data_IF_706017008368
#
_entry.id   IF_706017008368
#
_cell.length_a   1.000
_cell.length_b   1.000
_cell.length_c   1.000
_cell.angle_alpha   90.00
_cell.angle_beta   90.00
_cell.angle_gamma   90.00
#
_symmetry.space_group_name_H-M   'P 1'
#
loop_
_entity.id
_entity.type
_entity.pdbx_description
1 polymer ?
#
# COMPACT_ATOMS: atom_id res chain seq x y z
N UNK A 1 -0.47 9.32 7.25
CA UNK A 1 -1.32 8.17 6.90
C UNK A 1 -0.80 6.74 7.20
N UNK A 2 -1.40 5.66 6.56
CA UNK A 2 -0.69 4.38 6.79
C UNK A 2 0.58 4.39 6.28
N UNK A 3 0.91 4.76 4.70
CA UNK A 3 2.75 4.52 4.47
C UNK A 3 2.92 5.59 5.21
N UNK A 4 2.96 5.99 5.65
CA UNK A 4 4.17 7.37 6.13
C UNK A 4 4.94 6.62 7.80
N UNK A 5 3.85 4.85 8.24
CA UNK A 5 4.82 4.28 9.00
C UNK A 5 4.76 4.88 10.81
N UNK A 6 3.97 5.74 10.74
CA UNK A 6 3.69 6.45 12.06
C UNK A 6 2.67 5.79 13.12
N UNK A 7 2.11 5.15 12.38
CA UNK A 7 0.74 4.13 13.59
C UNK A 7 1.52 3.37 14.11
N UNK A 8 1.31 3.03 15.44
CA UNK A 8 1.18 2.19 16.74
C UNK A 8 0.15 1.52 16.59
N UNK A 9 0.47 0.17 16.93
CA UNK A 9 -0.70 -1.21 16.89
C UNK A 9 -1.96 -0.89 17.52
N UNK A 10 -2.04 0.29 18.79
CA UNK A 10 -2.98 0.72 20.02
C UNK A 10 -3.41 2.14 19.59
N UNK A 11 -3.26 2.72 18.03
CA UNK A 11 -3.34 4.02 17.61
C UNK A 11 -5.17 3.91 17.85
N UNK A 12 -5.53 4.97 18.97
CA UNK A 12 -6.22 5.89 19.07
C UNK A 12 -6.89 6.63 18.26
N UNK A 13 -8.17 7.05 17.64
CA UNK A 13 -8.64 7.81 16.66
C UNK A 13 -9.45 9.04 17.83
N UNK A 14 -8.92 10.41 17.34
CA UNK A 14 -9.99 11.75 17.96
C UNK A 14 -11.07 11.82 18.05
N UNK A 15 -12.29 11.60 18.46
CA UNK A 15 -13.87 12.18 18.45
C UNK A 15 -14.11 12.96 16.99
N UNK A 16 -13.36 13.38 16.72
CA UNK A 16 -13.46 14.53 15.48
C UNK A 16 -12.53 13.65 14.32
N UNK A 17 -12.01 12.92 14.30
CA UNK A 17 -11.02 12.18 13.31
C UNK A 17 -12.15 11.38 12.32
N UNK A 18 -12.64 11.15 11.41
CA UNK A 18 -12.93 10.76 10.00
C UNK A 18 -12.59 8.91 9.95
N UNK A 19 -11.68 8.45 10.52
CA UNK A 19 -10.80 7.67 10.43
C UNK A 19 -10.98 6.61 11.66
N UNK A 20 -11.89 6.83 12.32
CA UNK A 20 -12.53 5.96 13.51
C UNK A 20 -13.99 5.76 12.88
N UNK A 21 -14.20 5.72 11.44
CA UNK A 21 -15.49 5.13 10.76
C UNK A 21 -14.72 4.13 10.09
N UNK A 22 -13.23 3.76 9.94
CA UNK A 22 -12.67 2.59 9.17
C UNK A 22 -12.86 1.57 9.89
N UNK A 23 -13.47 0.10 9.40
CA UNK A 23 -12.96 -0.97 10.02
C UNK A 23 -12.54 -1.16 10.83
N UNK A 24 -12.62 -1.57 12.02
CA UNK A 24 -12.07 -2.49 13.19
C UNK A 24 -10.32 -3.06 12.55
N UNK A 25 -10.75 -3.57 11.72
CA UNK A 25 -9.38 -4.21 10.92
C UNK A 25 -8.42 -3.81 10.14
N UNK A 26 -9.15 -2.47 9.57
CA UNK A 26 -8.26 -1.39 8.84
C UNK A 26 -7.08 -1.24 9.76
N UNK A 27 -6.38 -0.66 10.77
CA UNK A 27 -5.12 -0.61 11.09
C UNK A 27 -4.32 -1.52 11.26
N UNK A 28 -5.02 -3.08 12.27
CA UNK A 28 -4.13 -4.02 12.51
C UNK A 28 -3.35 -4.78 11.21
N UNK A 29 -4.54 -4.63 10.26
CA UNK A 29 -4.09 -5.33 8.79
C UNK A 29 -3.20 -4.30 8.23
N UNK A 30 -3.66 -3.12 8.53
CA UNK A 30 -2.84 -2.33 7.32
C UNK A 30 -1.38 -2.41 8.09
N UNK A 31 -0.71 -2.74 9.01
CA UNK A 31 0.31 -2.58 9.68
C UNK A 31 1.16 -3.92 9.44
N UNK A 32 0.34 -5.17 9.08
CA UNK A 32 0.80 -6.62 9.16
C UNK A 32 1.72 -6.76 7.36
N UNK A 33 0.49 -5.73 6.62
CA UNK A 33 0.94 -5.97 5.03
C UNK A 33 1.99 -4.53 4.82
N UNK A 34 2.05 -3.63 5.69
CA UNK A 34 3.14 -2.79 5.53
C UNK A 34 4.77 -3.33 5.99
N UNK A 35 4.37 -4.32 6.55
CA UNK A 35 5.59 -5.52 6.76
C UNK A 35 6.34 -6.02 5.31
N UNK A 36 5.51 -6.61 5.04
CA UNK A 36 5.52 -7.19 3.43
C UNK A 36 6.37 -5.90 2.25
N UNK A 37 5.75 -4.73 2.84
CA UNK A 37 7.03 -3.89 1.85
C UNK A 37 8.06 -3.41 2.57
N UNK A 38 8.58 -3.89 3.77
CA UNK A 38 10.04 -3.50 4.18
C UNK A 38 11.11 -3.99 3.11
N UNK A 39 11.52 -4.42 2.51
CA UNK A 39 12.13 -4.67 1.32
C UNK A 39 12.20 -3.33 0.60
N UNK A 40 11.49 -2.54 0.02
CA UNK A 40 11.18 -1.17 -0.27
C UNK A 40 12.36 -0.42 0.51
N UNK A 41 12.57 -0.26 1.68
CA UNK A 41 12.84 0.57 2.52
C UNK A 41 14.62 0.11 3.09
N UNK A 42 14.66 -1.01 2.89
CA UNK A 42 15.88 -1.40 3.13
C UNK A 42 16.92 -1.65 1.67
N UNK A 43 16.32 -2.15 0.41
CA UNK A 43 16.66 -2.30 -0.69
C UNK A 43 17.00 -0.72 -1.43
N UNK A 44 15.99 0.32 -1.38
CA UNK A 44 16.05 1.70 -1.63
C UNK A 44 16.84 2.61 -0.90
N UNK A 45 17.38 2.29 0.41
CA UNK A 45 17.57 3.03 1.52
C UNK A 45 16.73 4.31 1.47
N UNK A 46 15.51 4.28 1.77
CA UNK A 46 14.60 5.21 1.80
C UNK A 46 13.35 5.14 3.03
N UNK A 47 12.56 6.18 3.46
CA UNK A 47 11.66 5.95 4.12
C UNK A 47 10.15 5.23 3.68
N UNK A 48 9.47 4.34 4.66
CA UNK A 48 8.64 4.03 3.79
C UNK A 48 7.52 5.23 2.58
N UNK A 49 7.04 6.39 3.16
CA UNK A 49 6.60 7.36 2.93
C UNK A 49 7.03 7.91 1.28
N UNK A 50 8.53 7.76 1.26
CA UNK A 50 9.36 8.01 0.05
C UNK A 50 9.35 7.17 -0.82
N UNK A 51 9.18 5.88 -0.15
CA UNK A 51 9.05 4.44 -0.78
C UNK A 51 7.50 4.28 -1.66
N UNK A 52 6.46 4.65 -0.98
CA UNK A 52 5.29 5.02 -1.69
C UNK A 52 5.16 6.13 -2.83
N UNK A 53 6.00 7.32 -2.85
CA UNK A 53 5.54 8.46 -3.60
C UNK A 53 6.55 7.63 -4.93
N UNK A 54 7.99 6.75 -4.78
CA UNK A 54 8.56 6.71 -5.67
C UNK A 54 7.79 5.36 -6.73
N UNK A 55 6.89 4.86 -5.85
CA UNK A 55 6.21 3.81 -6.39
C UNK A 55 4.85 4.25 -7.32
N UNK A 56 4.39 4.88 -7.09
CA UNK A 56 3.02 5.89 -7.77
C UNK A 56 3.38 6.60 -8.77
N UNK A 57 4.87 7.82 -8.72
CA UNK A 57 5.12 8.41 -9.46
C UNK A 57 5.90 7.65 -10.68
N UNK A 58 6.57 5.85 -10.38
CA UNK A 58 6.72 5.34 -11.79
C UNK A 58 6.10 4.55 -12.25
N UNK A 59 4.42 4.82 -11.99
CA UNK A 59 3.83 4.36 -12.57
C UNK A 59 3.55 5.13 -13.71
N UNK A 60 3.25 4.02 -15.44
CA UNK A 60 3.58 4.97 -16.56
C UNK A 60 2.37 5.84 -16.92
N UNK A 61 1.21 6.23 -16.24
CA UNK A 61 -0.02 7.13 -16.41
C UNK A 61 0.03 8.40 -15.21
N UNK A 62 1.34 8.05 -14.34
CA UNK A 62 1.11 9.17 -13.20
C UNK A 62 2.07 10.15 -13.49
N UNK A 63 1.61 10.87 -13.24
CA UNK A 63 2.36 12.61 -13.57
C UNK A 63 2.78 13.24 -12.22
N UNK A 64 1.85 13.41 -11.21
CA UNK A 64 2.34 14.14 -9.68
C UNK A 64 1.47 13.31 -9.04
N UNK A 65 2.08 13.22 -7.74
CA UNK A 65 1.60 12.60 -6.73
C UNK A 65 1.32 14.09 -5.42
N UNK A 66 0.18 13.99 -4.75
CA UNK A 66 -0.14 14.87 -3.94
C UNK A 66 -0.41 14.53 -2.71
N UNK A 67 0.58 14.40 -1.48
CA UNK A 67 0.55 13.73 -0.18
C UNK A 67 -0.20 15.26 0.61
N UNK A 68 -0.95 14.79 1.84
CA UNK A 68 -1.19 15.29 2.34
C UNK A 68 -0.11 15.94 3.46
N UNK A 69 -0.01 17.08 3.62
CA UNK A 69 1.08 17.68 4.16
C UNK A 69 1.10 19.06 5.72
N UNK A 70 0.93 17.97 6.60
CA UNK A 70 0.90 19.10 7.65
C UNK A 70 1.74 19.61 8.72
N UNK A 71 3.30 19.63 8.49
CA UNK A 71 3.87 20.55 8.84
C UNK A 71 5.51 20.74 8.21
N UNK A 72 6.72 20.61 8.27
CA UNK A 72 7.94 20.97 7.95
C UNK A 72 8.68 20.02 7.27
N UNK A 73 8.91 19.47 8.64
CA UNK A 73 9.15 17.84 8.94
C UNK A 73 8.78 16.76 7.83
N UNK A 74 7.50 17.03 7.28
CA UNK A 74 6.99 15.96 6.21
C UNK A 74 7.32 17.01 4.57
N UNK A 75 7.24 18.62 4.83
CA UNK A 75 7.84 18.61 3.61
C UNK A 75 9.18 18.00 2.98
N UNK A 76 9.84 18.50 3.74
CA UNK A 76 11.29 17.99 4.34
C UNK A 76 11.66 16.51 3.32
N UNK A 77 11.12 15.58 4.19
CA UNK A 77 10.64 14.30 4.16
C UNK A 77 10.21 13.71 2.58
N UNK A 78 8.78 14.09 2.48
CA UNK A 78 7.96 13.96 1.16
C UNK A 78 9.02 14.56 -0.07
N UNK A 79 9.57 15.57 0.09
CA UNK A 79 10.02 16.28 -1.07
C UNK A 79 11.75 15.93 -1.38
N UNK A 80 11.85 14.90 -0.82
CA UNK A 80 13.47 14.46 -0.61
C UNK A 80 13.25 12.90 -0.99
N UNK A 81 11.83 12.00 -1.21
CA UNK A 81 11.46 11.44 -2.39
C UNK A 81 11.94 11.45 -4.10
N UNK A 82 11.78 12.55 -4.55
CA UNK A 82 12.75 12.91 -5.52
C UNK A 82 14.23 12.84 -5.61
N UNK A 83 14.68 12.48 -4.57
CA UNK A 83 16.23 11.91 -4.33
C UNK A 83 16.41 10.55 -4.24
N UNK A 84 15.42 9.86 -3.91
CA UNK A 84 15.43 8.88 -3.42
C UNK A 84 15.36 7.80 -4.31
N UNK A 85 16.04 6.04 -4.44
CA UNK A 85 16.01 5.57 -5.77
C UNK A 85 15.26 4.88 -6.37
N UNK A 86 14.95 4.75 -7.25
CA UNK A 86 13.40 4.16 -8.40
C UNK A 86 12.99 3.08 -7.69
N UNK A 87 11.81 2.55 -7.99
CA UNK A 87 11.23 1.48 -7.64
C UNK A 87 11.83 0.74 -9.14
N UNK A 88 12.70 -0.11 -8.82
CA UNK A 88 12.75 -1.55 -9.81
C UNK A 88 12.07 -2.12 -10.89
N UNK A 89 11.68 -2.35 -11.65
CA UNK A 89 10.63 -3.65 -12.22
C UNK A 89 10.46 -4.54 -11.33
N UNK A 90 11.56 -4.99 -10.87
CA UNK A 90 11.60 -6.32 -10.09
C UNK A 90 10.71 -6.12 -8.59
N UNK A 91 11.20 -4.92 -8.19
CA UNK A 91 10.13 -4.40 -6.75
C UNK A 91 8.78 -4.01 -7.59
N UNK A 92 8.42 -3.34 -8.36
CA UNK A 92 7.61 -3.19 -9.01
C UNK A 92 6.28 -4.02 -8.57
N UNK A 93 6.89 -5.57 -9.34
CA UNK A 93 6.13 -6.67 -9.93
C UNK A 93 6.07 -7.03 -9.04
N UNK A 94 7.40 -7.35 -7.74
CA UNK A 94 7.01 -7.67 -6.50
C UNK A 94 5.39 -7.39 -5.63
N UNK A 95 5.62 -5.47 -5.37
CA UNK A 95 4.49 -5.54 -4.92
C UNK A 95 3.38 -5.72 -5.23
N UNK A 96 3.47 -5.95 -6.66
CA UNK A 96 1.83 -6.33 -7.59
C UNK A 96 1.17 -7.38 -7.27
N UNK A 97 2.42 -8.54 -6.88
CA UNK A 97 2.02 -10.13 -6.63
C UNK A 97 1.21 -9.86 -5.24
N UNK A 98 2.41 -9.00 -4.25
CA UNK A 98 2.02 -9.36 -2.53
C UNK A 98 0.39 -8.67 -3.16
N UNK A 99 0.46 -7.46 -3.99
CA UNK A 99 -1.59 -6.78 -3.58
C UNK A 99 -2.83 -7.74 -4.02
N UNK A 100 -2.42 -8.49 -5.16
CA UNK A 100 -3.21 -9.63 -5.75
C UNK A 100 -3.31 -11.18 -4.70
N UNK A 101 -2.44 -10.92 -3.78
CA UNK A 101 -2.63 -12.11 -2.66
C UNK A 101 -2.34 -11.56 -1.50
N UNK A 102 -2.93 -10.59 -1.23
CA UNK A 102 -3.54 -9.69 -0.55
C UNK A 102 -2.91 -9.69 0.91
N UNK A 103 -1.38 -9.40 0.19
CA UNK A 103 -0.11 -9.69 1.14
C UNK A 103 0.34 -10.72 1.88
N UNK A 104 -0.25 -11.42 1.96
CA UNK A 104 -0.30 -13.36 1.98
C UNK A 104 -1.16 -13.23 3.38
N UNK A 105 -2.00 -12.30 3.54
CA UNK A 105 -3.00 -12.20 4.80
C UNK A 105 -4.61 -12.60 4.46
N UNK A 106 -5.13 -13.25 5.46
CA UNK A 106 -6.37 -13.63 5.27
C UNK A 106 -7.43 -12.77 5.00
N UNK A 107 -8.36 -13.45 3.93
CA UNK A 107 -9.53 -11.97 3.60
C UNK A 107 -10.62 -12.52 4.27
N UNK A 108 -10.33 -11.08 5.54
CA UNK A 108 -11.54 -10.70 6.44
C UNK A 108 -12.39 -9.86 6.18
N UNK A 109 -13.96 -9.91 6.30
CA UNK A 109 -15.03 -8.55 5.70
C UNK A 109 -14.25 -7.49 5.65
N UNK A 110 -14.99 -7.01 4.70
CA UNK A 110 -14.32 -5.81 3.93
C UNK A 110 -14.31 -4.72 4.46
N UNK A 111 -13.16 -4.21 4.62
CA UNK A 111 -12.59 -2.69 4.57
C UNK A 111 -12.50 -2.50 3.07
N UNK A 112 -12.37 -2.95 2.23
CA UNK A 112 -13.21 -2.45 0.30
C UNK A 112 -12.64 -3.28 -0.22
N UNK A 113 -13.28 -4.41 -0.64
CA UNK A 113 -12.69 -5.67 -1.40
C UNK A 113 -13.43 -5.88 -2.88
N UNK A 114 -13.31 -5.08 -3.73
CA UNK A 114 -13.59 -5.99 -5.02
C UNK A 114 -12.42 -7.27 -4.68
N UNK A 115 -13.10 -8.36 -5.00
CA UNK A 115 -12.60 -9.77 -4.76
C UNK A 115 -12.28 -10.49 -6.42
N UNK A 116 -10.55 -10.51 -6.55
CA UNK A 116 -10.70 -11.14 -7.98
C UNK A 116 -11.89 -11.83 -8.75
N UNK A 117 -12.35 -11.66 -9.55
CA UNK A 117 -13.08 -12.69 -10.40
C UNK A 117 -12.18 -14.10 -10.58
N UNK A 118 -13.11 -14.90 -9.66
CA UNK A 118 -12.82 -16.48 -10.22
C UNK A 118 -13.15 -16.97 -11.08
N UNK A 119 -12.45 -17.04 -12.08
CA UNK A 119 -12.60 -17.55 -13.59
C UNK A 119 -12.72 -19.05 -13.40
N UNK A 120 -14.25 -19.18 -13.10
CA UNK A 120 -14.37 -20.62 -13.10
C UNK A 120 -14.20 -21.43 -14.53
N UNK A 121 -12.99 -22.00 -14.66
CA UNK A 121 -12.88 -23.00 -15.96
C UNK A 121 -14.40 -23.72 -15.99
N UNK A 122 -14.73 -23.23 -17.45
CA UNK A 122 -16.00 -23.94 -18.09
C UNK A 122 -15.53 -25.46 -18.46
N UNK A 123 -15.17 -26.12 -17.80
CA UNK A 123 -15.46 -27.58 -18.65
C UNK A 123 -16.50 -27.86 -19.11
N UNK A 124 -16.85 -27.89 -20.10
CA UNK A 124 -17.93 -28.80 -21.16
C UNK A 124 -17.14 -28.89 -22.69
N UNK A 125 -16.87 -30.28 -22.91
CA UNK A 125 -17.10 -32.03 -22.88
C UNK A 125 -17.73 -32.27 -24.13
N UNK A 126 -16.98 -32.61 -25.28
CA UNK A 126 -17.81 -32.82 -26.18
C UNK A 126 -19.01 -33.08 -27.23
N UNK A 127 -18.78 -32.85 -28.44
CA UNK A 127 -19.13 -33.58 -29.56
C UNK A 127 -20.60 -33.59 -29.85
N UNK A 128 -21.41 -33.20 -30.46
CA UNK A 128 -21.70 -33.10 -31.75
C UNK A 128 -22.42 -32.54 -32.56
#
# INVERSE_FOLDING_TARGET
>A
GMLEGQYPKDTVFAENDHRRHRPANWLPEGLEKIKQLQFLTDENQCTLAQAALRFVLDTPNVVSALPNIYDLEQIEEFTAASDARDVTPAQFERVNDLYEANFGLPFTGPANAVAPETTATASTGAAR
#
